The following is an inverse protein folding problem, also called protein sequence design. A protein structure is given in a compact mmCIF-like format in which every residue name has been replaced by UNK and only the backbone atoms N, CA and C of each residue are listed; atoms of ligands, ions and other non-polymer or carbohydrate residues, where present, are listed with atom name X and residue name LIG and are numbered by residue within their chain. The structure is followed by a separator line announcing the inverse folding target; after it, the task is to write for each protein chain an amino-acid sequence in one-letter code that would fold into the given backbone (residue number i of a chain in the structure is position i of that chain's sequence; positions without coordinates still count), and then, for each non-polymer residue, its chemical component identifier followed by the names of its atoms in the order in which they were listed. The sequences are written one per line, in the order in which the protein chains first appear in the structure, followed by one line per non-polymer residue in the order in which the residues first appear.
data_IF_417141119737
#
_entry.id   IF_417141119737
#
_cell.length_a   1.000
_cell.length_b   1.000
_cell.length_c   1.000
_cell.angle_alpha   90.00
_cell.angle_beta   90.00
_cell.angle_gamma   90.00
#
_symmetry.space_group_name_H-M   'P 1'
#
loop_
_entity.id
_entity.type
_entity.pdbx_description
1 polymer ?
#
# COMPACT_ATOMS: atom_id res chain seq x y z
N UNK A 1 68.60 -6.15 5.88
CA UNK A 1 68.66 -5.57 4.62
C UNK A 1 67.53 -6.67 3.88
N UNK A 2 67.63 -7.97 3.71
CA UNK A 2 66.59 -8.80 3.58
C UNK A 2 65.43 -9.00 3.79
N UNK A 3 64.89 -9.29 4.93
CA UNK A 3 64.10 -9.38 5.74
C UNK A 3 62.95 -7.96 5.80
N UNK A 4 63.39 -6.80 5.51
CA UNK A 4 62.83 -5.54 5.29
C UNK A 4 62.42 -5.80 3.75
N UNK A 5 62.98 -6.20 3.00
CA UNK A 5 62.75 -6.53 1.72
C UNK A 5 61.61 -7.42 1.23
N UNK A 6 61.81 -8.48 1.75
CA UNK A 6 60.79 -9.40 2.03
C UNK A 6 59.37 -8.98 2.75
N UNK A 7 59.16 -8.29 3.74
CA UNK A 7 57.95 -7.76 4.41
C UNK A 7 57.49 -6.57 3.34
N UNK A 8 57.86 -5.53 2.44
CA UNK A 8 57.69 -4.86 2.00
C UNK A 8 57.00 -5.52 0.55
N UNK A 9 57.57 -6.28 0.42
CA UNK A 9 57.14 -6.98 -1.32
C UNK A 9 55.45 -7.96 -0.92
N UNK A 10 55.56 -8.22 -0.06
CA UNK A 10 54.49 -8.93 0.98
C UNK A 10 53.69 -8.02 1.20
N UNK A 11 53.50 -7.01 1.16
CA UNK A 11 52.60 -5.77 1.82
C UNK A 11 51.99 -5.09 0.16
N UNK A 12 53.17 -4.84 -0.40
CA UNK A 12 52.55 -4.89 -2.03
C UNK A 12 51.81 -5.61 -2.55
N UNK A 13 52.31 -6.91 -2.11
CA UNK A 13 51.23 -8.08 -2.92
C UNK A 13 49.63 -8.14 -2.16
N UNK A 14 49.80 -8.16 -1.01
CA UNK A 14 48.07 -7.82 -0.34
C UNK A 14 47.84 -6.45 -0.77
N UNK A 15 48.06 -5.33 -0.87
CA UNK A 15 47.67 -4.28 -1.38
C UNK A 15 47.53 -4.44 -3.44
N UNK A 16 48.18 -4.83 -3.95
CA UNK A 16 47.74 -5.81 -5.32
C UNK A 16 46.28 -6.31 -5.06
N UNK A 17 46.26 -7.61 -4.45
CA UNK A 17 45.30 -8.78 -4.27
C UNK A 17 44.23 -8.07 -3.63
N UNK A 18 44.17 -6.53 -2.88
CA UNK A 18 42.81 -5.71 -2.25
C UNK A 18 42.05 -5.19 -3.58
N UNK A 19 42.90 -4.60 -4.58
CA UNK A 19 42.61 -3.52 -5.72
C UNK A 19 42.27 -4.50 -6.60
N UNK A 20 42.75 -5.85 -7.02
CA UNK A 20 42.01 -6.82 -7.94
C UNK A 20 40.73 -7.27 -7.26
N UNK A 21 40.38 -7.99 -6.11
CA UNK A 21 39.67 -8.29 -5.96
C UNK A 21 38.49 -7.19 -5.69
N UNK A 22 38.51 -5.75 -5.52
CA UNK A 22 37.74 -4.79 -5.54
C UNK A 22 36.97 -4.95 -7.18
N UNK A 23 38.22 -4.85 -7.79
CA UNK A 23 37.09 -5.02 -9.54
C UNK A 23 36.79 -6.12 -9.88
N UNK A 24 37.58 -7.48 -9.51
CA UNK A 24 36.92 -8.65 -10.16
C UNK A 24 35.41 -9.01 -9.80
N UNK A 25 34.81 -9.75 -10.92
CA UNK A 25 33.42 -10.74 -11.02
C UNK A 25 33.36 -11.86 -9.73
N UNK A 26 34.27 -12.07 -8.95
CA UNK A 26 34.19 -12.89 -7.55
C UNK A 26 32.97 -12.75 -7.04
N UNK A 27 32.54 -14.31 -6.41
CA UNK A 27 31.32 -14.21 -5.71
C UNK A 27 31.73 -13.32 -4.15
N UNK A 28 30.74 -12.58 -3.92
CA UNK A 28 31.07 -11.78 -2.49
C UNK A 28 31.28 -12.06 -1.33
N UNK A 29 31.13 -13.69 -1.00
CA UNK A 29 31.59 -14.51 0.13
C UNK A 29 33.25 -14.31 -0.30
N UNK A 30 33.83 -14.79 -1.09
CA UNK A 30 35.49 -14.55 -1.76
C UNK A 30 36.10 -13.39 -1.33
N UNK A 31 35.11 -12.12 -1.72
CA UNK A 31 35.80 -11.07 -1.59
C UNK A 31 36.06 -10.63 -0.18
N UNK A 32 35.28 -10.75 0.62
CA UNK A 32 34.97 -10.79 1.59
C UNK A 32 35.84 -11.23 2.78
N UNK A 33 36.06 -12.73 2.85
CA UNK A 33 36.95 -13.71 3.38
C UNK A 33 38.45 -13.18 2.59
N UNK A 34 39.04 -13.33 1.10
CA UNK A 34 40.34 -12.70 0.93
C UNK A 34 40.66 -11.55 1.94
N UNK A 35 39.45 -10.21 1.68
CA UNK A 35 39.91 -9.33 2.35
C UNK A 35 40.53 -9.50 4.29
N UNK A 36 39.59 -10.72 4.98
CA UNK A 36 39.72 -10.76 5.96
C UNK A 36 41.43 -11.76 6.15
N UNK A 37 41.48 -12.32 4.62
CA UNK A 37 43.02 -12.90 5.16
C UNK A 37 44.15 -12.14 4.99
N UNK A 38 43.77 -11.06 4.16
CA UNK A 38 44.81 -10.47 3.83
C UNK A 38 45.10 -9.24 5.08
N UNK A 39 44.29 -8.84 5.42
CA UNK A 39 43.98 -8.47 7.10
C UNK A 39 45.08 -8.85 8.35
N UNK A 40 45.14 -9.95 8.04
CA UNK A 40 45.33 -11.19 9.03
C UNK A 40 46.44 -11.44 8.66
N UNK A 41 47.03 -11.09 7.69
CA UNK A 41 48.00 -11.24 6.91
C UNK A 41 49.10 -10.29 7.67
N UNK A 42 48.47 -9.05 7.40
CA UNK A 42 49.00 -7.27 7.58
C UNK A 42 49.75 -7.72 9.43
N UNK A 43 48.37 -8.14 9.87
CA UNK A 43 48.63 -7.96 11.42
C UNK A 43 49.45 -9.09 12.18
N UNK A 44 49.60 -10.35 11.46
CA UNK A 44 51.25 -11.04 11.57
C UNK A 44 52.02 -10.24 11.42
N UNK A 45 52.49 -9.87 10.32
CA UNK A 45 53.42 -9.13 10.18
C UNK A 45 54.07 -7.80 11.23
N UNK A 46 52.72 -6.99 11.58
CA UNK A 46 53.48 -6.32 12.39
C UNK A 46 54.28 -6.22 13.75
N UNK A 47 53.88 -7.45 14.43
CA UNK A 47 54.76 -7.54 15.36
C UNK A 47 56.44 -8.20 15.06
N UNK A 48 56.75 -9.09 14.15
CA UNK A 48 58.13 -9.21 13.18
C UNK A 48 58.53 -7.61 12.76
N UNK A 49 57.71 -6.93 12.32
CA UNK A 49 58.05 -5.36 11.94
C UNK A 49 58.90 -5.05 13.42
N UNK A 50 57.95 -4.65 14.41
CA UNK A 50 58.11 -4.27 15.42
C UNK A 50 59.88 -4.73 16.38
N UNK A 51 59.80 -6.18 16.22
CA UNK A 51 60.69 -6.72 17.01
C UNK A 51 62.27 -6.36 15.93
N UNK A 52 61.74 -6.20 15.12
CA UNK A 52 63.14 -5.54 13.86
C UNK A 52 63.29 -4.56 13.78
N UNK A 53 62.48 -3.20 14.10
CA UNK A 53 62.96 -2.05 14.75
C UNK A 53 63.67 -1.90 15.94
N UNK A 54 63.17 -2.25 16.89
CA UNK A 54 63.86 -2.50 18.17
C UNK A 54 65.15 -3.32 17.70
N UNK A 55 65.72 -3.60 16.82
CA UNK A 55 66.97 -4.58 17.19
C UNK A 55 67.70 -3.29 16.02
N UNK A 56 67.33 -2.45 15.09
CA UNK A 56 68.33 -1.26 14.52
C UNK A 56 69.23 -0.51 15.62
N UNK A 57 70.74 -0.59 14.85
CA UNK A 57 71.63 0.03 15.98
C UNK A 57 71.44 2.53 15.53
N UNK A 58 70.78 2.65 14.26
CA UNK A 58 70.48 3.64 13.97
C UNK A 58 69.29 4.58 13.97
N UNK A 59 69.13 5.90 14.46
CA UNK A 59 67.52 6.47 14.68
C UNK A 59 67.29 6.63 13.36
N UNK A 60 67.48 6.67 11.69
CA UNK A 60 67.80 7.41 11.38
C UNK A 60 66.84 5.75 9.95
N UNK A 61 67.35 4.22 10.35
CA UNK A 61 66.90 3.24 10.20
C UNK A 61 65.64 2.90 10.88
N UNK A 62 65.07 2.98 12.16
CA UNK A 62 64.09 3.22 12.70
C UNK A 62 63.31 3.62 12.34
N UNK A 63 63.65 4.77 12.02
CA UNK A 63 62.34 6.15 11.38
C UNK A 63 61.87 5.28 10.07
N UNK A 64 62.75 5.05 9.26
CA UNK A 64 61.91 4.44 7.85
C UNK A 64 61.03 2.72 8.16
N UNK A 65 61.43 2.37 9.60
CA UNK A 65 60.71 0.82 9.58
C UNK A 65 59.69 1.45 10.27
N UNK A 66 59.34 1.93 11.08
CA UNK A 66 58.34 2.67 11.23
C UNK A 66 57.33 3.21 10.74
N UNK A 67 57.50 3.86 9.35
CA UNK A 67 57.36 4.41 8.50
C UNK A 67 56.09 3.45 7.95
N UNK A 68 56.85 2.22 7.80
CA UNK A 68 56.58 0.99 6.65
C UNK A 68 55.42 0.11 8.21
N UNK A 69 55.17 0.16 9.17
CA UNK A 69 54.65 -0.05 10.16
C UNK A 69 53.25 0.42 10.23
N UNK A 70 53.57 1.63 10.09
CA UNK A 70 52.55 2.74 9.64
C UNK A 70 51.61 2.47 8.47
N UNK A 71 52.07 1.92 7.26
CA UNK A 71 51.58 1.62 6.07
C UNK A 71 50.82 0.13 6.46
N UNK A 72 51.17 -0.81 6.59
CA UNK A 72 51.10 -1.57 7.18
C UNK A 72 49.46 -1.88 7.69
N UNK A 73 49.43 -1.24 8.79
CA UNK A 73 48.26 -1.02 9.62
C UNK A 73 47.10 -0.49 9.01
N UNK A 74 47.46 0.95 8.14
CA UNK A 74 46.58 1.42 7.41
C UNK A 74 46.18 0.39 6.08
N UNK A 75 46.84 -0.35 5.42
CA UNK A 75 46.58 -1.63 4.80
C UNK A 75 45.44 -2.15 5.65
N UNK A 76 45.83 -2.79 6.26
CA UNK A 76 45.37 -3.48 7.30
C UNK A 76 43.72 -2.79 7.63
N UNK A 77 43.86 -1.68 8.16
CA UNK A 77 42.35 -1.13 7.95
C UNK A 77 41.62 -0.95 6.78
N UNK A 78 42.25 -0.84 5.99
CA UNK A 78 42.02 -0.85 4.38
C UNK A 78 41.02 -1.81 3.73
N UNK A 79 41.37 -2.98 4.17
CA UNK A 79 41.23 -4.09 3.85
C UNK A 79 39.77 -4.66 4.66
N UNK A 80 40.05 -4.43 6.05
CA UNK A 80 38.57 -4.81 7.14
C UNK A 80 37.63 -3.54 6.45
N UNK A 81 37.85 -2.70 6.15
CA UNK A 81 37.08 -1.70 5.37
C UNK A 81 36.04 -1.69 4.91
N UNK A 82 36.92 -2.10 3.50
CA UNK A 82 35.95 -3.02 2.36
C UNK A 82 35.24 -3.58 2.63
N UNK A 83 36.06 -4.62 3.27
CA UNK A 83 34.96 -5.99 4.00
C UNK A 83 33.60 -5.63 4.44
N UNK A 84 33.81 -4.66 5.41
CA UNK A 84 32.45 -4.41 6.27
C UNK A 84 31.48 -3.07 4.87
N UNK A 85 32.18 -2.47 4.03
CA UNK A 85 31.14 -1.99 2.90
C UNK A 85 30.56 -2.91 2.36
N UNK A 86 30.81 -3.94 1.83
CA UNK A 86 30.51 -5.27 0.75
C UNK A 86 29.31 -5.34 1.73
N UNK A 87 29.74 -5.79 3.28
CA UNK A 87 28.35 -6.33 3.96
C UNK A 87 27.11 -5.65 3.92
N UNK A 88 27.88 -4.42 4.39
CA UNK A 88 26.66 -3.55 4.72
C UNK A 88 25.74 -3.07 3.28
N UNK A 89 26.51 -3.16 1.72
CA UNK A 89 25.95 -2.97 0.78
C UNK A 89 24.76 -4.42 0.61
N UNK A 90 25.21 -5.60 0.60
CA UNK A 90 24.39 -6.41 0.73
C UNK A 90 23.26 -6.43 1.33
N UNK A 91 23.69 -6.23 3.03
CA UNK A 91 22.09 -5.95 4.16
C UNK A 91 21.14 -5.05 3.79
N UNK A 92 21.44 -3.86 2.92
CA UNK A 92 20.72 -3.26 2.30
C UNK A 92 19.98 -2.93 1.30
N UNK A 93 21.01 -3.72 0.07
CA UNK A 93 20.12 -4.56 -1.15
C UNK A 93 18.96 -5.61 -0.36
N UNK A 94 19.31 -6.22 0.74
CA UNK A 94 18.45 -7.30 0.75
C UNK A 94 17.24 -7.14 1.74
N UNK A 95 17.42 -5.27 2.60
CA UNK A 95 16.21 -5.06 2.97
C UNK A 95 15.45 -3.50 1.89
N UNK A 96 15.84 -3.59 1.26
CA UNK A 96 15.28 -3.05 -0.05
C UNK A 96 13.78 -4.24 -0.84
N UNK A 97 14.84 -5.32 -1.32
CA UNK A 97 13.75 -6.10 -1.48
C UNK A 97 12.97 -6.46 -0.79
N UNK A 98 13.50 -7.01 0.61
CA UNK A 98 12.09 -7.31 1.40
C UNK A 98 10.98 -5.99 1.76
N UNK A 99 11.65 -4.47 1.91
CA UNK A 99 10.38 -3.67 1.78
C UNK A 99 10.15 -3.67 0.73
N UNK A 100 10.01 -3.99 -0.61
CA UNK A 100 9.34 -3.59 -1.96
C UNK A 100 8.42 -5.01 -1.33
N UNK A 101 8.32 -6.10 -1.19
CA UNK A 101 7.65 -7.31 -1.32
C UNK A 101 6.48 -6.99 0.19
N UNK A 102 6.90 -6.74 1.16
CA UNK A 102 5.86 -5.78 1.99
C UNK A 102 4.76 -4.68 1.23
N UNK A 103 5.87 -3.86 0.68
CA UNK A 103 4.82 -3.39 0.48
C UNK A 103 3.44 -3.63 -1.02
N UNK A 104 4.07 -4.47 -1.74
CA UNK A 104 3.41 -4.95 -2.74
C UNK A 104 2.28 -6.45 -2.12
N UNK A 105 2.43 -6.55 -0.83
CA UNK A 105 1.85 -7.49 -0.26
C UNK A 105 0.72 -6.63 0.92
N UNK A 106 1.21 -5.68 0.87
CA UNK A 106 0.26 -4.81 1.40
C UNK A 106 -1.06 -3.97 0.26
N UNK A 107 -0.29 -4.14 -0.66
CA UNK A 107 -1.40 -3.69 -1.60
C UNK A 107 -2.55 -4.29 -2.26
N UNK A 108 -1.95 -5.69 -2.41
CA UNK A 108 -2.94 -6.48 -2.80
C UNK A 108 -3.91 -6.92 -1.69
N UNK A 109 -3.30 -7.06 -0.32
CA UNK A 109 -4.24 -6.83 0.73
C UNK A 109 -5.73 -5.72 0.86
N UNK A 110 -5.43 -4.45 0.55
CA UNK A 110 -5.95 -3.32 0.25
C UNK A 110 -6.59 -3.80 -0.87
N UNK A 111 -6.23 -3.86 -2.15
CA UNK A 111 -7.27 -4.49 -3.00
C UNK A 111 -8.24 -5.44 -3.26
N UNK A 112 -7.81 -6.42 -2.38
CA UNK A 112 -8.76 -7.88 -2.27
C UNK A 112 -9.80 -7.38 -0.69
N UNK A 113 -9.48 -6.36 0.10
CA UNK A 113 -10.75 -5.87 0.87
C UNK A 113 -11.62 -4.41 0.06
N UNK A 114 -11.01 -3.77 -0.91
CA UNK A 114 -11.78 -3.06 -1.37
C UNK A 114 -12.68 -3.68 -2.65
N UNK A 115 -12.35 -5.17 -3.27
CA UNK A 115 -12.75 -6.03 -3.76
C UNK A 115 -14.37 -6.35 -3.42
N UNK A 116 -13.87 -6.86 -2.25
CA UNK A 116 -15.19 -7.64 -1.27
C UNK A 116 -15.95 -6.54 -1.15
N UNK A 117 -15.55 -5.46 -0.31
CA UNK A 117 -16.23 -4.35 -0.41
C UNK A 117 -17.23 -3.88 -1.49
N UNK A 118 -16.82 -4.00 -2.80
CA UNK A 118 -17.46 -3.49 -3.90
C UNK A 118 -18.59 -4.84 -4.02
N UNK A 119 -18.24 -5.99 -4.24
CA UNK A 119 -19.18 -7.23 -4.61
C UNK A 119 -20.24 -7.12 -3.09
N UNK A 120 -20.55 -6.82 -2.14
CA UNK A 120 -21.15 -6.43 -1.05
C UNK A 120 -21.77 -5.35 -1.03
N UNK A 121 -21.31 -4.26 -1.73
CA UNK A 121 -22.12 -3.41 -2.23
C UNK A 121 -23.45 -3.24 -3.03
N UNK A 122 -22.61 -4.16 -4.44
CA UNK A 122 -23.25 -4.43 -5.53
C UNK A 122 -23.76 -5.45 -5.26
N UNK A 123 -24.48 -6.72 -4.49
CA UNK A 123 -25.07 -7.33 -4.06
C UNK A 123 -26.18 -6.73 -3.05
N UNK A 124 -26.24 -5.58 -2.40
CA UNK A 124 -27.08 -4.86 -1.17
C UNK A 124 -27.66 -3.90 -2.25
N UNK A 125 -27.42 -3.36 -3.65
CA UNK A 125 -28.07 -2.75 -4.52
C UNK A 125 -28.88 -3.49 -5.28
N UNK A 126 -28.47 -4.47 -6.12
CA UNK A 126 -29.59 -5.58 -6.18
C UNK A 126 -30.47 -5.70 -5.30
N UNK A 127 -30.19 -6.21 -4.62
CA UNK A 127 -31.69 -6.59 -3.51
C UNK A 127 -32.20 -5.84 -3.22
N UNK A 128 -31.81 -4.67 -3.15
CA UNK A 128 -32.67 -3.67 -2.31
C UNK A 128 -33.71 -3.01 -3.48
N UNK A 129 -32.78 -2.73 -4.82
CA UNK A 129 -33.11 -2.46 -6.43
C UNK A 129 -34.79 -3.56 -6.55
N UNK A 130 -34.68 -5.09 -6.56
CA UNK A 130 -35.51 -6.05 -6.58
C UNK A 130 -36.92 -5.62 -5.39
N UNK A 131 -35.95 -5.94 -4.48
CA UNK A 131 -37.51 -5.28 -3.30
C UNK A 131 -38.35 -3.49 -3.77
N UNK A 132 -37.79 -2.98 -3.86
CA UNK A 132 -38.27 -1.64 -4.55
C UNK A 132 -39.35 -2.05 -5.85
N UNK A 133 -38.58 -2.79 -6.74
CA UNK A 133 -39.74 -3.24 -8.01
C UNK A 133 -40.79 -4.11 -7.81
N UNK A 134 -40.51 -5.12 -6.66
CA UNK A 134 -41.77 -5.51 -5.86
C UNK A 134 -42.58 -4.40 -5.43
N UNK A 135 -42.53 -3.51 -4.65
CA UNK A 135 -43.11 -2.55 -4.54
C UNK A 135 -43.85 -1.35 -5.07
N UNK A 136 -43.67 -1.63 -6.52
CA UNK A 136 -44.03 -0.63 -7.94
C UNK A 136 -44.91 -1.69 -8.61
N UNK A 137 -45.58 -2.70 -7.97
CA UNK A 137 -45.82 -3.31 -9.24
C UNK A 137 -47.33 -2.57 -9.01
N UNK A 138 -47.45 -1.70 -8.51
CA UNK A 138 -49.23 -1.00 -8.72
C UNK A 138 -49.25 0.03 -9.57
N UNK A 139 -48.02 0.13 -9.94
CA UNK A 139 -48.16 0.87 -11.24
C UNK A 139 -47.64 0.26 -12.94
N UNK A 140 -48.37 1.26 -13.73
CA UNK A 140 -48.78 0.40 -15.32
C UNK A 140 -46.53 -0.08 -15.78
N UNK A 141 -46.67 -1.09 -16.62
CA UNK A 141 -45.58 -1.83 -16.82
C UNK A 141 -44.63 -0.80 -17.79
N UNK A 142 -45.39 0.75 -18.37
CA UNK A 142 -44.42 1.81 -18.79
C UNK A 142 -43.86 2.62 -17.95
N UNK A 143 -45.05 2.67 -16.63
CA UNK A 143 -44.42 3.35 -15.58
C UNK A 143 -43.46 3.06 -14.77
N UNK A 144 -43.15 1.38 -14.45
CA UNK A 144 -42.87 0.63 -13.53
C UNK A 144 -40.77 0.59 -13.95
N UNK A 145 -41.15 0.52 -15.71
CA UNK A 145 -39.87 0.64 -16.61
C UNK A 145 -39.20 2.36 -16.22
N UNK A 146 -39.92 3.41 -16.40
CA UNK A 146 -39.63 4.40 -16.30
C UNK A 146 -38.78 4.76 -14.21
N UNK A 147 -39.57 4.34 -14.01
CA UNK A 147 -39.02 4.58 -12.58
C UNK A 147 -37.86 3.36 -12.30
N UNK A 148 -38.04 2.19 -12.62
CA UNK A 148 -36.67 1.51 -12.43
C UNK A 148 -35.34 2.14 -13.07
N UNK A 149 -35.79 2.36 -14.45
CA UNK A 149 -34.41 3.21 -15.08
C UNK A 149 -34.33 4.46 -14.36
N UNK A 150 -34.74 5.16 -13.38
CA UNK A 150 -34.32 6.02 -12.32
C UNK A 150 -34.29 6.03 -11.70
N UNK A 151 -34.11 4.82 -10.97
CA UNK A 151 -33.98 3.98 -10.12
C UNK A 151 -32.31 3.22 -10.08
N UNK A 152 -32.23 3.11 -11.21
CA UNK A 152 -30.96 2.19 -11.20
C UNK A 152 -29.80 3.44 -11.47
N UNK A 153 -30.17 4.42 -12.16
CA UNK A 153 -29.15 5.35 -12.37
C UNK A 153 -28.55 6.16 -11.60
N UNK A 154 -29.90 6.32 -10.48
CA UNK A 154 -29.55 6.73 -8.74
C UNK A 154 -28.59 6.13 -8.11
N UNK A 155 -28.83 4.51 -8.16
CA UNK A 155 -28.42 3.48 -7.37
C UNK A 155 -26.61 3.16 -7.41
N UNK A 156 -26.74 3.30 -8.67
CA UNK A 156 -25.31 3.19 -9.38
C UNK A 156 -24.38 4.55 -9.53
N UNK A 157 -24.60 5.58 -10.08
CA UNK A 157 -24.08 7.00 -10.11
C UNK A 157 -24.57 8.10 -9.73
N UNK A 158 -25.38 7.85 -8.47
CA UNK A 158 -25.72 8.98 -8.01
C UNK A 158 -26.81 9.93 -8.77
N UNK A 159 -27.23 9.26 -10.24
CA UNK A 159 -27.89 10.18 -10.80
C UNK A 159 -29.36 10.16 -10.75
N UNK A 160 -29.80 11.69 -11.00
CA UNK A 160 -31.29 11.44 -11.14
C UNK A 160 -32.09 11.98 -12.56
N UNK A 161 -32.20 10.80 -13.21
CA UNK A 161 -32.96 10.74 -14.39
C UNK A 161 -34.67 11.26 -14.35
N UNK A 162 -34.98 12.40 -14.32
CA UNK A 162 -36.59 12.56 -14.21
C UNK A 162 -37.26 11.72 -15.68
N UNK A 163 -38.25 10.54 -15.27
CA UNK A 163 -39.09 9.99 -16.19
C UNK A 163 -39.58 11.08 -17.40
N UNK A 164 -39.35 10.17 -18.56
CA UNK A 164 -39.98 11.20 -20.01
C UNK A 164 -41.59 11.06 -19.60
N UNK A 165 -42.57 10.56 -19.02
CA UNK A 165 -43.68 10.36 -18.94
C UNK A 165 -43.87 10.65 -17.36
N UNK A 166 -45.09 10.76 -16.69
CA UNK A 166 -45.26 11.23 -15.99
C UNK A 166 -46.15 10.76 -15.39
N UNK A 167 -45.51 10.26 -13.92
CA UNK A 167 -45.75 9.57 -12.60
C UNK A 167 -47.29 9.76 -12.00
N UNK A 168 -48.41 9.53 -12.63
CA UNK A 168 -49.60 9.92 -11.50
C UNK A 168 -49.63 9.21 -10.29
N UNK A 169 -50.54 9.97 -9.42
CA UNK A 169 -50.99 8.84 -8.07
C UNK A 169 -51.48 7.97 -8.14
N UNK A 170 -51.67 6.96 -7.19
CA UNK A 170 -51.99 5.24 -7.39
C UNK A 170 -53.51 5.39 -6.06
N UNK A 171 -54.57 5.03 -6.26
CA UNK A 171 -55.03 5.01 -4.93
C UNK A 171 -54.44 3.96 -3.62
N UNK A 172 -53.78 2.72 -4.60
CA UNK A 172 -53.58 1.97 -4.10
C UNK A 172 -52.30 2.34 -3.04
N UNK A 173 -51.46 3.61 -3.38
CA UNK A 173 -50.03 4.05 -3.08
C UNK A 173 -50.24 5.44 -2.41
N UNK A 174 -50.74 5.52 -1.11
CA UNK A 174 -50.36 6.90 -0.90
C UNK A 174 -49.22 7.20 -1.09
N UNK A 175 -48.87 9.19 -0.42
CA UNK A 175 -47.60 10.02 -0.56
C UNK A 175 -47.01 8.92 0.98
N UNK A 176 -46.85 8.54 1.85
CA UNK A 176 -46.49 8.41 2.64
C UNK A 176 -46.16 6.86 2.92
N UNK A 177 -46.26 5.65 2.10
CA UNK A 177 -46.33 4.39 1.59
C UNK A 177 -45.13 5.26 0.61
N UNK A 178 -45.23 5.57 -0.39
CA UNK A 178 -44.23 6.17 -1.72
C UNK A 178 -42.91 6.70 -1.13
N UNK A 179 -42.84 7.44 0.04
CA UNK A 179 -41.99 8.00 0.92
C UNK A 179 -40.85 6.51 1.08
N UNK A 180 -42.08 5.74 2.05
CA UNK A 180 -41.54 4.70 3.04
C UNK A 180 -40.46 3.75 1.64
N UNK A 181 -41.06 2.98 0.77
CA UNK A 181 -40.48 2.34 -0.06
C UNK A 181 -39.20 2.97 -0.69
N UNK A 182 -39.24 4.05 -1.02
CA UNK A 182 -37.78 5.03 -1.71
C UNK A 182 -36.68 4.96 -0.55
N UNK A 183 -37.42 5.44 0.44
CA UNK A 183 -36.43 5.58 1.48
C UNK A 183 -35.94 4.53 2.35
N UNK A 184 -36.68 3.83 2.01
CA UNK A 184 -36.08 2.64 2.53
C UNK A 184 -34.79 1.77 1.64
N UNK A 185 -35.73 1.75 0.36
CA UNK A 185 -34.54 0.38 -0.54
C UNK A 185 -33.15 1.57 -0.71
N UNK A 186 -33.19 3.45 -0.73
CA UNK A 186 -31.85 3.68 -1.22
C UNK A 186 -31.23 3.98 0.23
N UNK A 187 -31.98 4.96 1.43
CA UNK A 187 -31.25 4.37 2.55
C UNK A 187 -30.39 3.13 2.57
N UNK A 188 -30.75 1.98 2.89
CA UNK A 188 -30.21 0.61 2.75
C UNK A 188 -28.90 0.62 1.83
N UNK A 189 -28.76 1.23 0.42
CA UNK A 189 -27.90 1.59 -0.15
C UNK A 189 -26.52 2.27 0.62
N UNK A 190 -26.67 3.15 1.17
CA UNK A 190 -25.97 4.24 2.06
C UNK A 190 -26.29 5.73 1.03
N UNK A 191 -27.47 5.79 0.40
CA UNK A 191 -27.53 7.10 -0.33
C UNK A 191 -28.02 8.27 0.99
N UNK A 192 -27.66 9.59 0.70
CA UNK A 192 -28.32 10.01 1.53
C UNK A 192 -29.54 10.78 2.05
N UNK A 193 -30.00 11.50 3.12
CA UNK A 193 -31.48 11.58 2.60
C UNK A 193 -31.81 12.86 1.92
N UNK A 194 -30.93 13.82 1.56
CA UNK A 194 -31.17 15.00 0.62
C UNK A 194 -31.05 14.30 -0.84
N UNK A 195 -30.95 13.48 -1.20
CA UNK A 195 -30.30 13.08 -2.62
C UNK A 195 -31.81 12.06 -2.94
N UNK A 196 -31.81 11.52 -1.33
CA UNK A 196 -32.91 10.85 -1.54
C UNK A 196 -34.25 11.58 -1.95
N UNK A 197 -34.67 12.43 -0.87
CA UNK A 197 -35.69 13.49 -1.58
C UNK A 197 -35.68 14.45 -2.72
N UNK A 198 -34.04 14.10 -3.21
CA UNK A 198 -34.72 15.23 -4.71
C UNK A 198 -35.03 14.24 -5.35
N UNK A 199 -34.49 12.72 -5.71
CA UNK A 199 -35.13 11.69 -5.97
C UNK A 199 -36.59 11.94 -6.44
N UNK A 200 -37.10 11.41 -5.11
CA UNK A 200 -38.31 11.43 -5.03
C UNK A 200 -39.25 12.69 -5.76
N UNK A 201 -38.96 13.60 -5.63
CA UNK A 201 -39.37 15.04 -6.06
C UNK A 201 -39.53 14.75 -7.55
N UNK A 202 -37.98 15.10 -8.11
CA UNK A 202 -37.90 14.56 -9.50
C UNK A 202 -38.85 13.25 -10.37
N UNK A 203 -38.83 12.01 -9.73
CA UNK A 203 -39.53 10.87 -10.40
C UNK A 203 -40.42 11.33 -10.47
N UNK A 204 -41.44 11.61 -8.88
CA UNK A 204 -42.28 11.43 -8.52
C UNK A 204 -43.22 12.97 -8.37
N UNK A 205 -42.84 13.84 -9.55
CA UNK A 205 -43.21 15.13 -9.15
C UNK A 205 -44.99 14.90 -8.99
N UNK A 206 -45.93 14.78 -9.75
CA UNK A 206 -47.12 14.64 -9.45
C UNK A 206 -47.90 13.99 -7.93
N UNK A 207 -47.18 13.36 -7.33
CA UNK A 207 -47.01 12.72 -6.09
C UNK A 207 -47.35 14.01 -5.04
N UNK A 208 -46.62 15.10 -5.32
CA UNK A 208 -45.58 15.89 -4.61
C UNK A 208 -45.60 17.34 -5.07
N UNK A 209 -47.32 17.74 -5.29
CA UNK A 209 -47.67 19.10 -5.71
C UNK A 209 -46.87 20.26 -4.52
N UNK A 210 -46.84 20.18 -3.64
CA UNK A 210 -46.49 21.13 -2.30
C UNK A 210 -44.95 21.57 -2.43
N UNK A 211 -44.22 20.67 -2.99
CA UNK A 211 -42.57 21.10 -3.27
C UNK A 211 -41.97 20.21 -2.59
N UNK A 212 -40.49 20.28 -2.57
CA UNK A 212 -39.13 18.96 -2.08
C UNK A 212 -39.29 19.64 -0.80
N UNK A 213 -39.21 21.19 -0.45
CA UNK A 213 -39.91 21.76 1.24
C UNK A 213 -40.26 20.82 2.20
N UNK A 214 -41.62 20.64 1.40
CA UNK A 214 -42.78 19.83 2.30
C UNK A 214 -42.37 18.40 2.04
N UNK A 215 -41.96 17.88 1.51
CA UNK A 215 -41.50 16.51 1.44
C UNK A 215 -40.35 16.11 2.41
N UNK A 216 -39.42 17.40 2.42
CA UNK A 216 -38.44 17.28 3.60
C UNK A 216 -38.87 17.04 4.70
N UNK A 217 -39.56 18.06 5.31
CA UNK A 217 -40.32 17.77 6.76
C UNK A 217 -41.24 16.57 7.04
N UNK A 218 -41.78 16.13 5.74
CA UNK A 218 -42.78 14.69 5.76
C UNK A 218 -41.88 13.76 6.27
N UNK A 219 -40.82 13.51 5.71
CA UNK A 219 -40.03 12.48 5.25
C UNK A 219 -39.84 11.73 6.67
N UNK A 220 -40.47 10.15 7.02
CA UNK A 220 -40.07 9.38 7.89
C UNK A 220 -38.30 9.54 8.71
N UNK A 221 -38.07 9.44 9.96
CA UNK A 221 -36.81 9.09 10.60
C UNK A 221 -36.85 7.71 9.97
N UNK A 222 -35.28 7.43 10.09
CA UNK A 222 -34.41 6.57 9.60
C UNK A 222 -34.90 5.12 10.83
N UNK A 223 -35.07 5.35 11.69
CA UNK A 223 -35.35 4.22 12.51
C UNK A 223 -36.73 3.63 12.61
N UNK A 224 -37.96 4.40 12.25
CA UNK A 224 -39.19 4.40 11.56
C UNK A 224 -39.12 3.43 10.74
N UNK A 225 -38.40 3.77 9.80
CA UNK A 225 -38.61 3.08 8.19
C UNK A 225 -37.81 1.87 8.91
N UNK A 226 -36.53 1.43 9.70
CA UNK A 226 -36.30 0.03 9.39
C UNK A 226 -37.16 -0.87 10.39
N UNK A 227 -37.58 -0.12 10.96
CA UNK A 227 -38.69 -0.85 12.16
C UNK A 227 -39.90 -1.50 11.44
N UNK A 228 -40.33 -0.45 10.49
CA UNK A 228 -41.69 -1.18 9.44
C UNK A 228 -41.09 -2.30 8.87
N UNK A 229 -39.80 -2.12 8.24
CA UNK A 229 -39.78 -2.92 7.07
C UNK A 229 -38.91 -4.30 8.33
N UNK A 230 -38.73 -3.84 9.25
CA UNK A 230 -38.27 -5.48 10.27
C UNK A 230 -40.16 -6.30 10.20
N UNK A 231 -41.18 -5.06 10.73
CA UNK A 231 -42.10 -6.04 10.55
C UNK A 231 -42.98 -6.44 9.60
N UNK A 232 -43.01 -6.13 8.34
CA UNK A 232 -42.49 -6.74 7.45
C UNK A 232 -41.92 -7.89 7.02
N UNK A 233 -40.81 -8.68 7.05
CA UNK A 233 -39.94 -9.38 6.88
C UNK A 233 -40.89 -10.58 7.58
N UNK A 234 -41.48 -10.46 8.68
CA UNK A 234 -42.45 -11.52 9.76
C UNK A 234 -43.36 -11.79 9.23
N UNK A 235 -43.89 -11.26 8.48
CA UNK A 235 -45.56 -11.23 7.82
C UNK A 235 -46.04 -11.91 6.53
#
# INVERSE_FOLDING_TARGET
MTIFVLVFILLIAVLVIALLMGVSPASQKVKVWTMYVCAALVLFAAPIICNYIDALPTSASKLHFQAVLVFAIAIGYFCVYIACMEKYNVLKRKNRVLEQALTEKEQEKVAAIMEHQNEKQQSIQKEELEWFAGKIKMFSEDEQKAILASAYAFAEHNLIFPPSITIHPKEECSQQELMFFVYSAFSNMGKKRSDIISFLYQVFKAYFPAGESTLSKKMPGLDKVRERREKEKYK
#
